data_IF_968398625676
#
_entry.id   IF_968398625676
#
_cell.length_a   1.000
_cell.length_b   1.000
_cell.length_c   1.000
_cell.angle_alpha   90.00
_cell.angle_beta   90.00
_cell.angle_gamma   90.00
#
_symmetry.space_group_name_H-M   'P 1'
#
loop_
_entity.id
_entity.type
_entity.pdbx_description
1 polymer ?
#
# COMPACT_ATOMS: atom_id res chain seq x y z
N UNK A 1 -6.66 -15.64 15.15
CA UNK A 1 -7.69 -15.11 15.13
C UNK A 1 -7.18 -13.53 15.09
N UNK A 2 -6.18 -13.11 15.61
CA UNK A 2 -5.59 -11.49 16.00
C UNK A 2 -4.67 -11.15 14.61
N UNK A 3 -3.98 -11.84 14.25
CA UNK A 3 -3.45 -11.58 12.99
C UNK A 3 -4.00 -10.99 11.64
N UNK A 4 -5.38 -11.46 10.61
CA UNK A 4 -5.75 -11.47 9.71
C UNK A 4 -6.69 -10.29 9.83
N UNK A 5 -7.62 -9.82 11.05
CA UNK A 5 -8.25 -8.81 11.17
C UNK A 5 -7.28 -7.83 11.27
N UNK A 6 -5.99 -7.54 11.95
CA UNK A 6 -5.45 -6.47 12.20
C UNK A 6 -4.16 -5.59 10.85
N UNK A 7 -4.16 -6.86 9.79
CA UNK A 7 -3.36 -6.75 9.01
C UNK A 7 -4.95 -6.09 7.71
N UNK A 8 -5.89 -6.80 7.66
CA UNK A 8 -7.27 -6.21 6.99
C UNK A 8 -7.38 -4.64 7.24
N UNK A 9 -7.03 -4.26 8.62
CA UNK A 9 -7.21 -3.33 9.47
C UNK A 9 -6.25 -1.65 8.28
N UNK A 10 -4.85 -2.33 8.36
CA UNK A 10 -4.44 -1.62 7.95
C UNK A 10 -4.21 -1.59 6.64
N UNK A 11 -4.13 -2.49 6.23
CA UNK A 11 -4.95 -2.00 4.47
C UNK A 11 -6.06 -1.39 3.79
N UNK A 12 -7.72 -0.96 4.71
CA UNK A 12 -8.08 -0.50 4.51
C UNK A 12 -8.02 0.84 4.96
N UNK A 13 -6.93 1.57 5.74
CA UNK A 13 -6.35 2.67 6.28
C UNK A 13 -5.69 3.43 5.26
N UNK A 14 -4.99 2.13 4.45
CA UNK A 14 -3.79 3.25 3.42
C UNK A 14 -4.27 2.72 2.18
N UNK A 15 -5.95 2.35 1.93
CA UNK A 15 -5.83 1.93 0.35
C UNK A 15 -6.78 3.44 0.00
N UNK A 16 -7.21 4.01 0.37
CA UNK A 16 -7.32 5.70 -0.02
C UNK A 16 -6.24 6.24 -0.59
N UNK A 17 -5.53 6.87 0.62
CA UNK A 17 -4.66 7.85 0.76
C UNK A 17 -3.48 7.61 -0.47
N UNK A 18 -3.22 5.84 -0.39
CA UNK A 18 -2.36 5.01 -1.54
C UNK A 18 -2.79 5.42 -2.81
N UNK A 19 -3.96 4.83 -3.31
CA UNK A 19 -4.34 5.07 -4.82
C UNK A 19 -4.44 6.33 -5.22
N UNK A 20 -5.08 7.35 -4.47
CA UNK A 20 -4.93 9.03 -4.63
C UNK A 20 -3.81 9.59 -5.34
N UNK A 21 -2.66 8.92 -4.21
CA UNK A 21 -1.74 9.68 -4.68
C UNK A 21 -0.80 9.14 -5.55
N UNK A 22 -0.53 7.76 -5.97
CA UNK A 22 -0.56 6.81 -7.04
C UNK A 22 -0.96 7.73 -8.26
N UNK A 23 -2.09 7.23 -8.32
CA UNK A 23 -3.27 8.17 -9.23
C UNK A 23 -2.67 9.28 -9.97
N UNK A 24 -2.46 10.33 -8.87
CA UNK A 24 -2.39 11.49 -9.45
C UNK A 24 -0.89 11.65 -9.95
N UNK A 25 0.04 11.37 -9.59
CA UNK A 25 1.41 11.18 -10.38
C UNK A 25 0.92 10.30 -12.12
N UNK A 26 0.76 9.46 -12.09
CA UNK A 26 0.82 8.41 -13.48
C UNK A 26 -0.37 9.11 -14.35
N UNK A 27 -1.24 9.81 -14.15
CA UNK A 27 -2.20 10.66 -14.85
C UNK A 27 -1.37 11.43 -15.83
N UNK A 28 -0.93 11.89 -14.67
CA UNK A 28 0.09 13.57 -15.12
C UNK A 28 1.39 12.98 -16.27
N UNK A 29 1.85 12.14 -15.48
CA UNK A 29 3.24 11.41 -16.58
C UNK A 29 2.49 10.61 -17.80
N UNK A 30 1.32 9.64 -17.47
CA UNK A 30 1.06 8.83 -18.73
C UNK A 30 0.06 9.84 -19.90
N UNK A 31 -0.55 10.99 -19.32
CA UNK A 31 -1.19 11.95 -20.65
C UNK A 31 0.29 12.35 -21.07
N UNK A 32 1.34 12.85 -20.71
CA UNK A 32 2.14 13.80 -20.81
C UNK A 32 2.97 12.82 -22.19
N UNK A 33 3.33 12.19 -21.44
CA UNK A 33 4.22 10.55 -22.49
C UNK A 33 3.49 10.53 -23.42
N UNK A 34 1.89 10.06 -23.70
CA UNK A 34 1.01 9.50 -24.62
C UNK A 34 0.78 10.58 -25.63
N UNK A 35 0.38 11.60 -24.59
CA UNK A 35 0.04 12.64 -26.14
C UNK A 35 1.41 13.19 -26.77
N UNK A 36 2.63 13.08 -26.42
CA UNK A 36 3.86 13.11 -26.87
C UNK A 36 3.96 12.31 -28.24
N UNK A 37 3.92 11.17 -27.79
CA UNK A 37 4.33 10.10 -28.70
C UNK A 37 3.84 10.12 -29.59
N UNK A 38 2.31 9.76 -29.43
CA UNK A 38 0.83 9.80 -30.49
C UNK A 38 0.59 11.33 -30.76
N UNK A 39 1.39 12.08 -30.97
CA UNK A 39 1.04 13.29 -31.78
C UNK A 39 0.19 13.35 -33.24
N UNK A 40 1.65 12.26 -33.69
CA UNK A 40 0.90 12.47 -35.23
C UNK A 40 0.51 10.79 -35.63
N UNK A 41 -0.10 10.11 -34.77
CA UNK A 41 -1.15 9.14 -35.07
C UNK A 41 -2.29 9.20 -35.15
N UNK A 42 -2.90 8.77 -36.78
CA UNK A 42 -3.69 8.53 -37.14
C UNK A 42 -5.14 7.75 -36.22
N UNK A 43 -4.39 6.45 -35.83
CA UNK A 43 -5.25 5.74 -35.05
C UNK A 43 -5.26 5.67 -33.36
N UNK A 44 -6.29 6.42 -33.33
CA UNK A 44 -6.79 6.69 -31.79
C UNK A 44 -7.07 5.31 -31.19
N UNK A 45 -7.13 4.30 -31.89
CA UNK A 45 -7.35 2.61 -31.15
C UNK A 45 -5.60 2.34 -30.38
N UNK A 46 -4.48 2.69 -30.86
CA UNK A 46 -3.19 2.99 -30.62
C UNK A 46 -3.40 3.59 -29.54
N UNK A 47 -3.61 4.50 -29.18
CA UNK A 47 -3.15 5.75 -28.23
C UNK A 47 -3.94 5.29 -26.88
N UNK A 48 -5.61 4.61 -27.33
CA UNK A 48 -6.05 4.03 -26.34
C UNK A 48 -5.05 2.82 -25.45
N UNK A 49 -5.02 1.85 -26.22
CA UNK A 49 -4.04 1.08 -25.58
C UNK A 49 -3.08 1.27 -24.96
N UNK A 50 -2.10 2.10 -25.77
CA UNK A 50 -0.69 2.75 -24.75
C UNK A 50 -1.02 3.23 -23.29
N UNK A 51 -2.29 4.42 -23.64
CA UNK A 51 -2.57 4.88 -22.32
C UNK A 51 -3.12 3.77 -21.27
N UNK A 52 -4.01 3.00 -21.76
CA UNK A 52 -4.41 1.89 -20.87
C UNK A 52 -2.97 1.56 -20.18
N UNK A 53 -2.46 0.44 -21.13
CA UNK A 53 -1.74 -0.09 -20.55
C UNK A 53 -0.36 0.51 -19.51
N UNK A 54 -0.01 1.82 -19.95
CA UNK A 54 1.04 2.82 -19.53
C UNK A 54 0.41 2.89 -18.27
N UNK A 55 -0.61 3.45 -17.66
CA UNK A 55 -1.78 4.39 -16.26
C UNK A 55 -1.71 2.94 -15.35
N UNK A 56 -2.05 1.71 -16.01
CA UNK A 56 -2.32 0.44 -15.14
C UNK A 56 -0.30 0.17 -14.53
N UNK A 57 0.24 0.11 -15.41
CA UNK A 57 1.92 -0.22 -15.11
C UNK A 57 2.30 0.85 -14.29
N UNK A 58 2.13 2.50 -14.78
CA UNK A 58 2.55 3.17 -13.62
C UNK A 58 1.72 3.41 -12.26
N UNK A 59 0.73 3.19 -12.22
CA UNK A 59 -0.44 3.40 -10.93
C UNK A 59 0.26 1.68 -10.25
N UNK A 60 0.19 0.60 -10.57
CA UNK A 60 0.79 -0.45 -9.71
C UNK A 60 2.40 -0.02 -9.60
N UNK A 61 3.40 0.59 -9.85
CA UNK A 61 4.54 0.93 -9.97
C UNK A 61 4.31 1.82 -8.50
N UNK A 62 3.48 3.17 -8.99
CA UNK A 62 3.54 3.99 -8.08
C UNK A 62 2.82 3.50 -6.92
N UNK A 63 1.78 3.14 -6.62
CA UNK A 63 0.82 2.65 -5.25
C UNK A 63 2.06 1.58 -4.81
N UNK A 64 2.78 0.49 -5.36
CA UNK A 64 3.82 -0.57 -4.31
C UNK A 64 4.73 0.45 -3.79
N UNK A 65 5.44 1.89 -4.20
CA UNK A 65 6.54 2.07 -3.81
C UNK A 65 6.12 3.12 -2.82
N UNK A 66 4.85 4.05 -2.70
CA UNK A 66 4.23 4.71 -1.55
C UNK A 66 3.30 3.56 -0.41
N UNK A 67 2.89 2.48 -0.31
CA UNK A 67 2.50 1.96 0.54
C UNK A 67 3.40 1.34 1.09
N UNK A 68 4.62 0.82 1.03
CA UNK A 68 5.57 -0.58 0.95
C UNK A 68 5.72 -0.07 2.80
N UNK A 69 6.54 1.31 3.07
CA UNK A 69 7.03 1.87 4.22
C UNK A 69 5.90 2.16 4.91
N UNK A 70 4.86 2.70 4.94
CA UNK A 70 3.58 2.95 5.76
C UNK A 70 2.93 1.60 5.70
N UNK A 71 2.53 0.83 5.25
CA UNK A 71 1.92 -0.11 5.13
C UNK A 71 2.67 -1.41 6.29
N UNK A 72 4.03 -1.49 6.02
CA UNK A 72 4.66 -2.23 6.78
C UNK A 72 4.67 -1.60 8.81
N UNK A 73 4.44 -0.37 8.85
CA UNK A 73 4.60 0.11 9.62
C UNK A 73 3.35 0.23 10.85
N UNK A 74 2.21 0.63 9.80
CA UNK A 74 0.36 0.39 10.46
C UNK A 74 0.41 -0.69 10.87
N UNK A 75 1.32 -2.09 10.13
CA UNK A 75 0.26 -3.09 9.78
C UNK A 75 1.25 -3.73 11.28
N UNK A 76 2.50 -3.38 11.84
CA UNK A 76 3.40 -3.39 12.98
C UNK A 76 2.57 -2.98 14.20
N UNK A 77 2.32 -1.40 13.77
CA UNK A 77 1.59 -1.28 15.15
C UNK A 77 0.13 -1.37 15.42
N UNK A 78 -0.38 -2.08 14.36
CA UNK A 78 -1.89 -2.84 14.53
C UNK A 78 -1.79 -4.52 15.39
N UNK A 79 -0.71 -4.81 14.99
CA UNK A 79 -0.56 -6.39 15.31
C UNK A 79 0.07 -6.31 16.83
N UNK A 80 0.79 -5.22 17.16
CA UNK A 80 1.48 -5.23 18.29
C UNK A 80 -0.13 -4.73 19.48
N UNK A 81 -0.75 -3.79 19.08
CA UNK A 81 -1.88 -3.63 19.67
C UNK A 81 -2.60 -4.60 19.98
N UNK A 82 -2.79 -5.71 18.72
CA UNK A 82 -3.68 -6.53 18.55
C UNK A 82 -3.69 -7.19 20.08
N UNK A 83 -2.29 -8.07 20.42
CA UNK A 83 -1.55 -8.84 21.09
C UNK A 83 -1.58 -8.24 22.51
N UNK A 84 -0.98 -7.12 22.68
CA UNK A 84 -1.02 -6.38 23.97
C UNK A 84 -2.92 -6.15 24.27
N UNK A 85 -3.61 -6.35 23.93
CA UNK A 85 -4.82 -5.79 24.52
C UNK A 85 -5.64 -7.39 24.55
N UNK A 86 -5.25 -8.57 23.67
CA UNK A 86 -5.45 -10.17 23.94
C UNK A 86 -4.68 -10.67 25.00
N UNK A 87 -3.22 -10.35 25.51
CA UNK A 87 -3.02 -10.86 26.69
C UNK A 87 -2.86 -9.65 27.84
N UNK A 88 -4.13 -9.02 27.73
CA UNK A 88 -4.05 -7.99 29.33
C UNK A 88 -4.02 -8.72 30.62
N UNK A 89 -4.42 -9.91 30.78
CA UNK A 89 -4.29 -10.61 32.25
C UNK A 89 -2.74 -11.16 32.39
N UNK A 90 -1.65 -10.75 31.11
CA UNK A 90 -0.22 -11.06 31.73
C UNK A 90 0.60 -9.61 31.57
N UNK A 91 0.18 -8.80 30.87
CA UNK A 91 0.39 -7.47 30.38
C UNK A 91 1.49 -6.49 30.99
N UNK A 92 1.98 -7.20 32.44
CA UNK A 92 2.77 -6.06 33.25
C UNK A 92 4.25 -6.41 33.12
N UNK A 93 4.74 -7.93 32.19
CA UNK A 93 6.25 -8.39 32.27
C UNK A 93 6.71 -7.90 31.27
N UNK A 94 8.48 -7.45 31.58
CA UNK A 94 8.91 -7.09 30.18
C UNK A 94 9.24 -7.39 28.88
N UNK A 95 9.24 -9.12 29.57
CA UNK A 95 9.48 -10.27 28.74
C UNK A 95 8.30 -10.24 27.77
N UNK A 96 6.62 -10.03 27.98
CA UNK A 96 6.23 -10.06 27.18
C UNK A 96 5.64 -9.06 26.12
N UNK A 97 6.48 -8.01 26.58
CA UNK A 97 6.19 -7.04 25.98
C UNK A 97 7.07 -7.09 24.25
N UNK A 98 8.63 -7.59 25.01
CA UNK A 98 10.20 -8.10 23.83
C UNK A 98 9.00 -8.80 22.96
N UNK A 99 8.63 -10.06 23.08
CA UNK A 99 7.54 -11.15 23.09
C UNK A 99 6.85 -10.61 22.25
N UNK A 100 6.02 -9.80 21.93
CA UNK A 100 4.79 -9.07 21.37
C UNK A 100 5.60 -8.49 20.58
N UNK A 101 6.74 -7.50 20.45
CA UNK A 101 7.47 -6.40 19.29
C UNK A 101 8.17 -7.28 18.64
N UNK A 102 8.75 -8.41 18.94
CA UNK A 102 9.20 -9.56 18.06
C UNK A 102 8.63 -10.20 17.20
N UNK A 103 6.88 -10.46 17.95
CA UNK A 103 6.18 -11.51 17.02
C UNK A 103 5.52 -10.12 15.73
N UNK A 104 5.60 -8.80 16.18
CA UNK A 104 5.13 -7.87 15.36
C UNK A 104 5.95 -7.78 13.67
N UNK A 105 7.61 -7.47 14.48
CA UNK A 105 8.34 -7.69 13.85
C UNK A 105 8.72 -8.46 12.33
N UNK A 106 8.45 -9.89 13.11
CA UNK A 106 8.69 -11.60 12.19
C UNK A 106 7.65 -11.22 11.10
N UNK A 107 6.20 -11.04 11.46
CA UNK A 107 5.15 -10.95 10.67
C UNK A 107 5.19 -9.92 9.57
N UNK A 108 5.77 -8.91 9.30
CA UNK A 108 5.32 -7.58 8.86
C UNK A 108 6.83 -7.22 8.19
#
# INVERSE_FOLDING_TARGET
HLVRPAMIHAIKELIGPVTERALKIAMTVTESLVRKDFALDPEEQNLRAASFHMMRAMTAGMAMITCRDPLASTMHANLAQAFSSSLRSSAGTPELKQMIEEASSTIT
#
